data_IF_276320767697
#
_entry.id   IF_276320767697
#
_cell.length_a   1.000
_cell.length_b   1.000
_cell.length_c   1.000
_cell.angle_alpha   90.00
_cell.angle_beta   90.00
_cell.angle_gamma   90.00
#
_symmetry.space_group_name_H-M   'P 1'
#
loop_
_entity.id
_entity.type
_entity.pdbx_description
1 polymer ?
#
# COMPACT_ATOMS: atom_id res chain seq x y z
N UNK A 1 15.70 -31.66 -2.76
CA UNK A 1 15.63 -30.01 -3.57
C UNK A 1 15.73 -29.98 -5.19
N UNK A 2 14.28 -28.97 -5.45
CA UNK A 2 14.36 -29.18 -7.11
C UNK A 2 15.14 -28.42 -7.28
N UNK A 3 15.87 -28.93 -8.65
CA UNK A 3 16.72 -28.09 -9.32
C UNK A 3 15.78 -27.23 -10.60
N UNK A 4 14.59 -27.44 -10.70
CA UNK A 4 14.27 -27.14 -11.87
C UNK A 4 13.11 -26.85 -11.59
N UNK A 5 12.10 -25.98 -12.79
CA UNK A 5 10.82 -25.51 -12.38
C UNK A 5 9.82 -25.89 -13.66
N UNK A 6 9.15 -26.31 -13.78
CA UNK A 6 7.78 -26.78 -14.62
C UNK A 6 6.63 -26.50 -13.85
N UNK A 7 5.49 -26.15 -14.74
CA UNK A 7 3.90 -26.35 -14.47
C UNK A 7 3.88 -27.23 -13.65
N UNK A 8 4.33 -28.28 -13.79
CA UNK A 8 3.75 -29.47 -13.27
C UNK A 8 4.18 -29.50 -11.59
N UNK A 9 5.70 -29.10 -11.33
CA UNK A 9 5.98 -28.86 -10.10
C UNK A 9 5.35 -27.55 -9.28
N UNK A 10 4.96 -26.43 -10.06
CA UNK A 10 4.30 -25.56 -9.92
C UNK A 10 3.25 -25.60 -9.15
N UNK A 11 2.34 -26.07 -9.75
CA UNK A 11 1.30 -27.11 -8.97
C UNK A 11 0.80 -27.78 -8.31
N UNK A 12 1.91 -28.67 -7.79
CA UNK A 12 2.35 -29.36 -6.76
C UNK A 12 1.95 -28.72 -5.05
N UNK A 13 2.14 -27.26 -5.60
CA UNK A 13 2.19 -26.26 -4.74
C UNK A 13 0.67 -25.60 -4.58
N UNK A 14 -0.13 -26.00 -5.29
CA UNK A 14 -1.28 -25.43 -5.20
C UNK A 14 -1.59 -24.18 -5.17
N UNK A 15 -1.00 -23.16 -6.23
CA UNK A 15 -1.29 -22.00 -6.26
C UNK A 15 -2.78 -21.76 -6.48
N UNK A 16 -2.60 -20.35 -5.93
CA UNK A 16 -3.98 -19.60 -6.44
C UNK A 16 -4.38 -18.78 -7.82
N UNK A 17 -3.55 -18.93 -8.78
CA UNK A 17 -3.45 -19.13 -10.30
C UNK A 17 -3.55 -19.85 -10.92
N UNK A 18 -3.55 -20.17 -12.18
CA UNK A 18 -3.43 -21.36 -13.22
C UNK A 18 -1.62 -21.10 -14.04
N UNK A 19 -0.80 -21.74 -13.70
CA UNK A 19 0.29 -21.68 -14.05
C UNK A 19 0.52 -21.34 -15.92
N UNK A 20 -0.31 -22.47 -16.50
CA UNK A 20 -0.61 -22.55 -18.01
C UNK A 20 -1.09 -21.07 -18.22
N UNK A 21 -1.95 -19.72 -17.90
CA UNK A 21 -1.99 -18.51 -18.33
C UNK A 21 -0.66 -17.52 -18.79
N UNK A 22 0.04 -18.08 -18.13
CA UNK A 22 1.87 -17.44 -18.41
C UNK A 22 2.80 -18.07 -19.08
N UNK A 23 2.86 -20.05 -18.68
CA UNK A 23 3.62 -20.64 -19.27
C UNK A 23 2.82 -21.86 -20.12
N UNK A 24 3.10 -21.61 -21.69
CA UNK A 24 1.61 -22.07 -22.34
C UNK A 24 2.44 -23.39 -22.59
N UNK A 25 3.84 -23.58 -22.34
CA UNK A 25 4.38 -25.44 -22.56
C UNK A 25 4.06 -25.97 -21.20
N UNK A 26 3.17 -26.68 -20.94
CA UNK A 26 3.16 -27.53 -19.79
C UNK A 26 4.29 -28.82 -19.63
N UNK A 27 5.02 -28.87 -20.40
CA UNK A 27 6.43 -30.20 -20.52
C UNK A 27 7.71 -29.27 -20.42
N UNK A 28 7.43 -28.23 -20.25
CA UNK A 28 9.26 -27.26 -20.19
C UNK A 28 9.26 -27.35 -19.01
N UNK A 29 10.65 -28.45 -18.76
CA UNK A 29 11.53 -27.70 -17.55
C UNK A 29 12.62 -26.69 -17.33
N UNK A 30 12.91 -26.10 -17.18
CA UNK A 30 14.19 -25.43 -16.88
C UNK A 30 14.71 -25.26 -15.73
N UNK A 31 16.17 -25.29 -15.84
CA UNK A 31 16.77 -24.71 -14.56
C UNK A 31 16.26 -23.65 -14.42
N UNK A 32 16.68 -23.62 -12.32
CA UNK A 32 15.82 -22.05 -12.25
C UNK A 32 16.46 -21.04 -11.93
N UNK A 33 17.55 -21.01 -13.06
CA UNK A 33 18.18 -19.48 -12.68
C UNK A 33 17.48 -18.61 -14.44
N UNK A 34 17.66 -20.11 -15.24
CA UNK A 34 17.03 -19.99 -16.76
C UNK A 34 15.51 -19.83 -15.90
N UNK A 35 14.76 -20.31 -15.47
CA UNK A 35 13.05 -20.18 -15.68
C UNK A 35 12.97 -18.58 -15.17
N UNK A 36 13.46 -18.20 -14.10
CA UNK A 36 13.44 -17.09 -13.67
C UNK A 36 13.77 -16.10 -14.85
N UNK A 37 14.94 -16.27 -15.34
CA UNK A 37 15.59 -15.35 -16.64
C UNK A 37 14.73 -14.97 -17.66
N UNK A 38 13.50 -16.54 -18.04
CA UNK A 38 12.49 -16.29 -19.44
C UNK A 38 11.79 -15.87 -18.78
N UNK A 39 11.17 -15.67 -17.22
CA UNK A 39 9.65 -15.57 -17.05
C UNK A 39 9.61 -14.64 -16.04
N UNK A 40 10.79 -13.48 -15.55
CA UNK A 40 10.24 -12.79 -14.91
C UNK A 40 9.75 -12.02 -15.35
N UNK A 41 9.14 -11.24 -16.32
CA UNK A 41 8.71 -9.92 -17.37
C UNK A 41 7.21 -10.61 -17.64
N UNK A 42 6.82 -11.66 -17.44
CA UNK A 42 5.54 -12.07 -17.38
C UNK A 42 4.83 -12.68 -16.53
N UNK A 43 5.67 -13.60 -15.48
CA UNK A 43 5.06 -14.24 -14.08
C UNK A 43 5.32 -13.01 -12.86
N UNK A 44 4.22 -12.36 -12.57
CA UNK A 44 3.85 -11.94 -11.06
C UNK A 44 4.97 -12.03 -10.27
N UNK A 45 6.18 -10.53 -9.68
CA UNK A 45 7.07 -10.74 -8.85
C UNK A 45 6.98 -11.72 -7.61
N UNK A 46 6.10 -11.17 -7.36
CA UNK A 46 5.29 -11.92 -6.09
C UNK A 46 5.23 -13.29 -6.05
N UNK A 47 4.79 -13.91 -7.19
CA UNK A 47 4.33 -15.42 -7.15
C UNK A 47 5.67 -16.16 -7.42
N UNK A 48 7.00 -15.64 -8.02
CA UNK A 48 7.99 -15.79 -8.25
C UNK A 48 8.60 -15.96 -6.79
N UNK A 49 8.66 -14.65 -5.73
CA UNK A 49 9.48 -15.05 -4.44
C UNK A 49 8.19 -16.38 -3.83
N UNK A 50 7.20 -16.35 -3.82
CA UNK A 50 5.87 -17.57 -3.19
C UNK A 50 6.77 -18.44 -3.41
N UNK A 51 6.94 -18.95 -5.04
CA UNK A 51 7.71 -20.02 -4.88
C UNK A 51 8.95 -20.67 -4.71
N UNK A 52 10.14 -19.39 -4.96
CA UNK A 52 11.36 -20.06 -4.57
C UNK A 52 11.54 -20.02 -3.14
N UNK A 53 10.68 -18.89 -2.62
CA UNK A 53 10.85 -18.91 -0.67
C UNK A 53 10.51 -20.75 -0.15
N UNK A 54 10.75 -21.57 -0.78
CA UNK A 54 9.98 -22.87 -0.53
C UNK A 54 11.62 -23.99 -0.20
N UNK A 55 11.19 -24.76 0.88
CA UNK A 55 12.64 -25.60 1.72
C UNK A 55 12.44 -26.52 0.22
N UNK A 56 12.30 -26.55 -0.33
CA UNK A 56 12.36 -27.51 -1.69
C UNK A 56 12.91 -27.04 -2.74
N UNK A 57 12.97 -25.71 -2.92
CA UNK A 57 14.23 -25.00 -3.59
C UNK A 57 15.44 -24.18 -2.89
N UNK A 58 14.95 -23.83 -1.93
CA UNK A 58 16.20 -23.12 -1.46
C UNK A 58 16.88 -23.56 0.56
N UNK A 59 17.77 -23.81 0.60
CA UNK A 59 18.39 -24.31 1.81
C UNK A 59 17.71 -23.54 2.80
N UNK A 60 17.85 -24.42 4.36
CA UNK A 60 17.19 -23.40 5.45
C UNK A 60 18.18 -21.78 5.63
N UNK A 61 19.32 -22.16 6.03
CA UNK A 61 20.18 -21.46 5.78
C UNK A 61 20.32 -20.21 4.45
N UNK A 62 20.17 -20.15 3.54
CA UNK A 62 19.78 -19.47 2.10
C UNK A 62 18.51 -18.57 2.59
N UNK A 63 17.11 -19.30 2.69
CA UNK A 63 16.24 -19.00 3.54
C UNK A 63 16.62 -17.98 4.02
N UNK A 64 17.12 -17.70 5.42
CA UNK A 64 17.02 -17.35 6.40
C UNK A 64 18.06 -15.97 6.18
N UNK A 65 19.13 -16.08 5.54
CA UNK A 65 19.40 -14.73 4.71
C UNK A 65 19.22 -14.25 3.60
N UNK A 66 17.98 -15.09 3.12
CA UNK A 66 17.19 -14.14 1.68
C UNK A 66 16.45 -13.38 2.74
N UNK A 67 15.54 -13.88 3.83
CA UNK A 67 14.60 -13.03 5.49
C UNK A 67 15.05 -11.70 5.85
N UNK A 68 16.56 -12.35 5.96
CA UNK A 68 17.40 -11.06 6.33
C UNK A 68 17.65 -10.04 5.91
N UNK A 69 17.92 -10.27 4.32
CA UNK A 69 18.44 -9.31 3.54
C UNK A 69 17.32 -8.15 3.02
N UNK A 70 15.95 -9.16 3.12
CA UNK A 70 14.63 -8.26 2.91
C UNK A 70 14.18 -7.20 3.76
N UNK A 71 14.60 -7.75 5.45
CA UNK A 71 14.14 -7.18 6.42
C UNK A 71 15.08 -5.96 6.37
N UNK A 72 16.10 -5.66 6.24
CA UNK A 72 17.65 -4.75 6.17
C UNK A 72 16.91 -3.88 5.16
N UNK A 73 16.63 -4.57 3.96
CA UNK A 73 16.48 -3.68 3.13
C UNK A 73 14.92 -2.73 3.30
N UNK A 74 13.79 -3.10 3.81
CA UNK A 74 12.74 -2.47 4.64
C UNK A 74 12.98 -1.85 5.52
N UNK A 75 14.26 -1.83 6.54
CA UNK A 75 14.60 -0.77 7.77
C UNK A 75 15.24 0.42 7.16
N UNK A 76 16.01 0.14 5.90
CA UNK A 76 16.64 1.47 5.17
C UNK A 76 15.68 2.57 4.97
N UNK A 77 14.22 2.24 4.80
CA UNK A 77 13.24 2.82 4.52
C UNK A 77 13.05 3.41 5.72
N UNK A 78 13.10 3.22 6.67
CA UNK A 78 12.50 3.78 8.22
C UNK A 78 13.87 5.06 7.81
N UNK A 79 13.78 6.39 8.74
CA UNK A 79 14.68 7.25 8.88
C UNK A 79 15.39 6.89 9.96
N UNK A 80 14.62 6.51 11.26
CA UNK A 80 14.87 6.07 12.89
C UNK A 80 14.30 4.77 12.70
N UNK A 81 15.13 3.82 12.69
CA UNK A 81 14.84 1.95 12.74
C UNK A 81 14.90 1.75 14.08
N UNK A 82 13.50 1.26 14.87
CA UNK A 82 14.49 0.29 16.26
C UNK A 82 15.15 -0.49 16.23
N UNK A 83 16.39 -0.19 16.97
CA UNK A 83 17.38 -0.87 17.87
C UNK A 83 17.34 -2.26 18.31
N UNK A 84 16.63 -2.67 18.17
CA UNK A 84 15.80 -4.52 18.58
C UNK A 84 15.79 -4.86 16.92
N UNK A 85 14.60 -4.37 16.35
CA UNK A 85 14.87 -4.76 14.85
C UNK A 85 16.09 -4.88 14.24
N UNK A 86 16.85 -3.89 13.77
CA UNK A 86 18.24 -4.11 13.76
C UNK A 86 18.83 -5.17 14.43
N UNK A 87 19.20 -5.29 15.64
CA UNK A 87 19.56 -6.47 16.37
C UNK A 87 19.20 -7.47 16.08
N UNK A 88 17.83 -8.10 15.95
CA UNK A 88 17.17 -9.25 15.74
C UNK A 88 17.76 -9.62 14.21
N UNK A 89 18.09 -8.48 13.27
CA UNK A 89 17.96 -8.83 12.26
C UNK A 89 19.67 -9.54 11.81
N UNK A 90 20.30 -8.75 12.82
CA UNK A 90 22.20 -9.39 13.21
C UNK A 90 22.03 -10.58 13.50
N UNK A 91 21.18 -10.90 14.49
CA UNK A 91 21.93 -12.55 15.19
C UNK A 91 20.77 -13.34 14.28
N UNK A 92 19.74 -13.38 13.42
CA UNK A 92 19.21 -14.27 12.62
C UNK A 92 20.03 -14.05 11.36
N UNK A 93 21.11 -13.30 10.96
CA UNK A 93 22.30 -13.69 9.90
C UNK A 93 23.74 -14.79 11.04
N UNK A 94 23.67 -14.12 11.90
CA UNK A 94 24.94 -14.95 13.03
C UNK A 94 24.27 -16.55 13.25
N UNK A 95 22.95 -16.41 13.43
CA UNK A 95 22.33 -17.79 13.59
C UNK A 95 22.59 -18.77 12.29
N UNK A 96 21.95 -18.14 11.01
CA UNK A 96 22.32 -18.76 9.55
C UNK A 96 23.85 -18.85 9.47
N UNK A 97 24.80 -18.18 9.51
CA UNK A 97 25.89 -18.87 10.11
C UNK A 97 27.10 -19.85 10.78
N UNK A 98 26.08 -19.95 11.83
CA UNK A 98 26.11 -21.50 12.78
C UNK A 98 26.82 -20.38 13.76
N UNK A 99 27.02 -19.10 13.84
CA UNK A 99 27.69 -18.11 15.20
C UNK A 99 27.54 -17.87 16.30
N UNK A 100 25.81 -18.00 16.31
CA UNK A 100 25.48 -17.92 17.86
C UNK A 100 24.06 -19.23 17.54
N UNK A 101 23.58 -19.14 19.26
CA UNK A 101 22.83 -20.15 19.20
C UNK A 101 21.19 -20.00 19.37
N UNK A 102 20.43 -20.82 19.31
CA UNK A 102 19.28 -20.95 19.19
C UNK A 102 18.63 -20.15 20.13
N UNK A 103 19.09 -19.74 21.36
CA UNK A 103 18.73 -19.45 22.41
C UNK A 103 18.83 -18.03 22.45
N UNK A 104 19.56 -17.82 21.77
CA UNK A 104 20.27 -15.89 21.50
C UNK A 104 19.54 -15.58 20.56
N UNK A 105 18.78 -16.88 19.44
CA UNK A 105 17.88 -16.16 18.50
C UNK A 105 16.45 -16.45 19.29
N UNK A 106 16.61 -16.66 20.13
CA UNK A 106 14.97 -16.75 20.63
C UNK A 106 14.66 -15.54 21.68
N UNK A 107 15.62 -14.63 22.22
CA UNK A 107 16.01 -13.86 22.97
C UNK A 107 15.52 -12.67 22.12
N UNK A 108 16.38 -12.32 21.07
CA UNK A 108 16.49 -10.97 20.03
C UNK A 108 14.99 -11.27 19.52
N UNK A 109 14.42 -12.67 18.98
CA UNK A 109 12.99 -12.52 18.46
C UNK A 109 11.87 -12.32 19.66
N UNK A 110 11.77 -12.39 20.96
CA UNK A 110 10.85 -11.73 22.23
C UNK A 110 11.15 -10.65 22.59
N UNK A 111 12.76 -10.26 22.42
CA UNK A 111 12.83 -8.64 22.73
C UNK A 111 12.35 -7.82 21.87
N UNK A 112 12.19 -8.19 20.11
CA UNK A 112 11.36 -7.65 18.78
C UNK A 112 9.83 -7.75 19.41
N UNK A 113 9.80 -9.00 19.44
CA UNK A 113 8.18 -9.56 19.62
C UNK A 113 7.08 -8.38 20.72
N UNK A 114 7.76 -8.62 22.06
CA UNK A 114 7.14 -7.91 23.19
C UNK A 114 7.02 -6.06 22.62
N UNK A 115 7.79 -5.90 21.50
CA UNK A 115 7.66 -4.06 21.13
C UNK A 115 6.81 -3.95 19.74
N UNK A 116 6.59 -4.96 19.36
CA UNK A 116 5.55 -5.03 18.06
C UNK A 116 4.94 -5.00 18.77
N UNK A 117 4.02 -5.60 19.84
CA UNK A 117 2.74 -5.56 20.70
C UNK A 117 2.69 -3.69 21.24
N UNK A 118 3.80 -3.55 22.45
CA UNK A 118 3.66 -2.28 22.55
C UNK A 118 4.03 -0.78 22.11
N UNK A 119 4.38 -1.29 20.56
CA UNK A 119 4.14 -0.10 19.61
C UNK A 119 2.39 -0.29 18.64
N UNK A 120 2.27 -1.17 18.60
CA UNK A 120 1.20 -1.27 18.51
C UNK A 120 0.09 -1.15 19.53
N UNK A 121 -0.21 -1.12 20.47
CA UNK A 121 -0.88 -0.72 21.19
C UNK A 121 -0.84 0.50 21.37
N UNK A 122 0.28 1.63 21.50
CA UNK A 122 0.65 2.95 21.29
C UNK A 122 0.15 3.65 20.10
N UNK A 123 0.25 2.99 19.18
CA UNK A 123 0.28 3.52 18.04
C UNK A 123 -1.84 3.47 17.97
N UNK A 124 -1.94 2.15 18.17
CA UNK A 124 -3.09 2.29 18.03
C UNK A 124 -4.20 3.29 19.04
N UNK A 125 -3.50 3.01 20.07
CA UNK A 125 -4.18 3.63 21.19
C UNK A 125 -3.92 5.75 20.93
N UNK A 126 -2.86 6.09 19.98
CA UNK A 126 -2.46 7.34 19.55
C UNK A 126 -3.53 7.77 18.29
N UNK A 127 -3.77 6.37 17.76
CA UNK A 127 -4.76 6.65 16.58
C UNK A 127 -5.96 6.64 16.80
N UNK A 128 -6.29 6.27 18.12
CA UNK A 128 -7.59 6.39 18.94
C UNK A 128 -8.11 7.84 19.36
N UNK A 129 -7.36 8.16 20.00
CA UNK A 129 -6.82 9.79 20.54
C UNK A 129 -7.03 10.56 19.63
N UNK A 130 -6.29 10.54 18.61
CA UNK A 130 -6.17 11.60 17.46
C UNK A 130 -8.03 11.27 16.40
N UNK A 131 -8.09 9.64 16.40
CA UNK A 131 -9.51 9.51 15.85
C UNK A 131 -10.48 10.55 16.73
N UNK A 132 -10.11 10.31 18.28
CA UNK A 132 -11.57 10.96 18.76
C UNK A 132 -11.47 12.54 18.88
N UNK A 133 -10.52 12.81 18.89
CA UNK A 133 -10.25 14.12 18.71
C UNK A 133 -10.71 15.29 17.80
N UNK A 134 -10.63 14.30 16.20
CA UNK A 134 -11.10 14.47 15.03
C UNK A 134 -12.22 14.70 15.16
N UNK A 135 -12.41 12.96 16.16
CA UNK A 135 -14.76 13.06 15.86
C UNK A 135 -15.01 13.88 16.89
N UNK A 136 -14.81 14.06 17.67
CA UNK A 136 -15.24 15.81 18.92
C UNK A 136 -14.48 17.19 17.68
N UNK A 137 -13.72 17.59 17.39
CA UNK A 137 -13.47 18.66 16.34
C UNK A 137 -14.93 18.86 15.13
N UNK A 138 -14.14 17.44 14.27
CA UNK A 138 -15.50 17.22 13.59
C UNK A 138 -17.04 17.19 13.60
N UNK A 139 -17.22 16.52 15.01
CA UNK A 139 -18.85 17.25 15.19
C UNK A 139 -18.98 18.65 16.00
N UNK A 140 -18.21 19.28 17.08
CA UNK A 140 -18.06 20.34 17.01
C UNK A 140 -18.29 21.25 15.83
N UNK A 141 -17.55 21.04 14.83
CA UNK A 141 -17.10 21.78 13.47
C UNK A 141 -18.58 21.74 12.75
N UNK A 142 -18.71 19.97 12.70
CA UNK A 142 -20.01 19.75 11.92
C UNK A 142 -21.15 20.29 12.27
N UNK A 143 -21.49 20.08 13.28
CA UNK A 143 -22.77 20.79 13.98
C UNK A 143 -22.64 22.55 13.87
N UNK A 144 -21.60 23.64 14.69
CA UNK A 144 -21.50 24.89 13.75
C UNK A 144 -21.78 25.10 12.20
N UNK A 145 -20.96 24.30 11.49
CA UNK A 145 -20.90 24.16 10.12
C UNK A 145 -22.36 23.64 9.67
N UNK A 146 -22.93 22.85 10.11
CA UNK A 146 -24.26 22.17 9.74
C UNK A 146 -25.54 23.59 9.79
N UNK A 147 -25.18 24.35 11.47
CA UNK A 147 -25.90 25.64 12.17
C UNK A 147 -25.55 26.39 10.95
N UNK A 148 -24.50 27.01 10.28
CA UNK A 148 -23.90 28.00 9.52
C UNK A 148 -24.41 27.50 8.36
N UNK A 149 -24.04 26.73 7.51
CA UNK A 149 -24.71 26.02 6.05
C UNK A 149 -26.18 25.93 6.13
N UNK A 150 -26.88 25.58 7.33
CA UNK A 150 -28.45 25.17 7.59
C UNK A 150 -29.02 27.50 7.34
N UNK A 151 -28.44 27.87 8.31
CA UNK A 151 -28.41 29.45 8.23
C UNK A 151 -28.53 29.84 6.54
N UNK A 152 -26.97 29.58 5.83
CA UNK A 152 -26.42 30.21 5.09
C UNK A 152 -27.34 29.21 3.61
N UNK A 153 -28.56 28.29 4.14
CA UNK A 153 -29.12 27.38 2.66
C UNK A 153 -30.39 28.14 3.40
N UNK A 154 -31.02 28.32 4.69
CA UNK A 154 -31.77 29.27 4.44
C UNK A 154 -31.96 31.03 4.28
N UNK A 155 -30.56 31.23 4.52
CA UNK A 155 -30.13 32.85 3.61
C UNK A 155 -30.60 32.66 2.50
N UNK A 156 -29.92 31.85 1.78
CA UNK A 156 -29.42 31.53 0.17
C UNK A 156 -30.65 31.06 -1.04
N UNK A 157 -31.70 30.12 0.29
CA UNK A 157 -32.84 30.00 -0.59
C UNK A 157 -34.25 30.66 -0.10
N UNK A 158 -33.78 31.58 0.53
CA UNK A 158 -34.47 33.09 0.70
C UNK A 158 -33.72 34.19 -0.35
N UNK A 159 -33.00 33.96 -0.46
CA UNK A 159 -32.41 35.02 -1.99
C UNK A 159 -32.38 34.17 -2.87
N UNK A 160 -32.22 33.04 -2.99
CA UNK A 160 -32.70 32.56 -4.74
C UNK A 160 -34.30 32.53 -4.56
N UNK A 161 -35.07 32.09 -4.00
CA UNK A 161 -36.59 32.73 -4.05
C UNK A 161 -36.87 34.01 -4.18
N UNK A 162 -35.81 34.94 -3.56
CA UNK A 162 -36.02 36.49 -4.25
C UNK A 162 -36.05 37.01 -5.51
N UNK A 163 -34.73 36.13 -6.17
CA UNK A 163 -34.07 36.52 -7.03
C UNK A 163 -34.61 35.46 -8.39
N UNK A 164 -35.26 34.35 -7.84
CA UNK A 164 -36.25 33.92 -8.69
C UNK A 164 -37.22 34.68 -9.01
N UNK A 165 -38.29 35.13 -7.82
CA UNK A 165 -39.47 35.75 -7.92
C UNK A 165 -38.85 37.27 -8.64
N UNK A 166 -37.60 37.76 -8.69
CA UNK A 166 -36.75 38.86 -9.33
C UNK A 166 -36.58 38.50 -10.75
N UNK A 167 -36.18 37.25 -11.53
CA UNK A 167 -36.03 36.95 -12.48
C UNK A 167 -36.95 36.45 -12.87
N UNK A 168 -38.32 35.77 -12.48
CA UNK A 168 -39.28 35.78 -13.04
C UNK A 168 -40.12 37.27 -13.33
N UNK A 169 -40.08 37.61 -12.37
CA UNK A 169 -40.35 39.68 -12.62
C UNK A 169 -39.55 40.43 -13.75
N UNK A 170 -38.24 40.13 -13.44
CA UNK A 170 -37.11 40.62 -14.57
C UNK A 170 -37.08 39.82 -15.91
N UNK A 171 -37.64 38.49 -15.98
CA UNK A 171 -38.08 37.78 -17.18
C UNK A 171 -39.12 38.74 -18.07
N UNK A 172 -40.14 39.45 -17.17
CA UNK A 172 -40.90 40.00 -17.58
C UNK A 172 -40.77 41.44 -17.51
N UNK A 173 -39.07 42.04 -17.31
CA UNK A 173 -38.53 43.02 -17.41
C UNK A 173 -37.05 42.82 -17.82
N UNK A 174 -37.29 42.77 -19.42
CA UNK A 174 -35.51 41.87 -19.74
C UNK A 174 -33.97 42.68 -19.44
N UNK A 175 -33.30 42.12 -18.29
CA UNK A 175 -31.68 42.38 -18.12
C UNK A 175 -31.01 40.93 -17.54
N UNK A 176 -31.48 39.88 -17.39
CA UNK A 176 -31.05 38.88 -16.51
C UNK A 176 -29.92 37.88 -16.58
N UNK A 177 -29.07 38.24 -17.41
CA UNK A 177 -28.22 37.13 -18.26
C UNK A 177 -26.67 36.99 -17.18
N UNK A 178 -25.91 38.43 -16.65
CA UNK A 178 -24.69 38.31 -16.02
C UNK A 178 -25.14 37.49 -15.02
N UNK A 179 -25.93 37.57 -14.15
CA UNK A 179 -26.10 37.03 -12.74
C UNK A 179 -25.70 35.37 -13.11
N UNK A 180 -26.83 34.72 -13.96
CA UNK A 180 -26.74 33.39 -14.36
C UNK A 180 -25.59 32.90 -14.71
N UNK A 181 -24.62 33.85 -15.52
CA UNK A 181 -23.21 33.55 -15.67
C UNK A 181 -21.95 33.05 -14.57
N UNK A 182 -22.30 34.23 -13.14
CA UNK A 182 -21.88 34.42 -12.73
C UNK A 182 -21.97 33.31 -11.78
N UNK A 183 -23.30 32.39 -11.21
CA UNK A 183 -23.85 31.44 -10.83
C UNK A 183 -22.58 30.21 -11.59
N UNK A 184 -22.99 29.93 -12.42
CA UNK A 184 -22.42 28.83 -13.60
C UNK A 184 -20.71 29.17 -13.26
N UNK A 185 -20.30 29.98 -13.46
CA UNK A 185 -18.68 30.28 -13.23
C UNK A 185 -18.01 29.66 -11.68
N UNK A 186 -19.19 29.40 -10.92
CA UNK A 186 -18.73 29.04 -9.06
C UNK A 186 -19.13 27.56 -9.37
N UNK A 187 -20.01 27.16 -9.79
CA UNK A 187 -20.53 26.23 -9.86
C UNK A 187 -19.01 25.28 -10.58
N UNK A 188 -18.63 25.15 -11.61
CA UNK A 188 -17.24 24.61 -12.61
C UNK A 188 -15.74 24.75 -11.56
N UNK A 189 -15.77 25.72 -11.24
CA UNK A 189 -14.82 26.26 -10.51
C UNK A 189 -14.72 25.24 -9.16
N UNK A 190 -15.89 24.83 -8.58
CA UNK A 190 -15.73 23.74 -7.40
C UNK A 190 -15.90 22.37 -7.88
N UNK A 191 -16.26 21.55 -9.53
CA UNK A 191 -16.27 20.85 -9.89
C UNK A 191 -14.46 20.24 -9.96
N UNK A 192 -14.13 21.29 -10.71
CA UNK A 192 -12.57 21.44 -11.07
C UNK A 192 -11.22 21.01 -9.59
N UNK A 193 -11.98 21.62 -8.88
CA UNK A 193 -11.04 21.34 -7.37
C UNK A 193 -11.18 20.04 -6.69
N UNK A 194 -12.67 19.60 -7.44
CA UNK A 194 -12.81 17.88 -6.41
C UNK A 194 -11.77 17.07 -7.57
N UNK A 195 -11.97 17.38 -8.85
CA UNK A 195 -10.90 16.44 -9.97
C UNK A 195 -9.64 16.39 -9.39
N UNK A 196 -9.04 17.13 -9.33
CA UNK A 196 -7.52 17.76 -8.94
C UNK A 196 -7.15 16.97 -7.77
N UNK A 197 -7.88 16.95 -6.31
CA UNK A 197 -7.63 16.25 -5.53
C UNK A 197 -7.86 14.67 -5.71
N UNK A 198 -9.07 14.16 -6.58
CA UNK A 198 -8.70 12.91 -7.01
C UNK A 198 -7.45 12.44 -7.99
N UNK A 199 -7.03 13.56 -8.60
CA UNK A 199 -6.10 12.92 -9.78
C UNK A 199 -4.65 12.61 -8.73
N UNK A 200 -4.45 13.37 -7.53
CA UNK A 200 -3.40 13.76 -6.71
C UNK A 200 -3.03 12.25 -5.97
N UNK A 201 -4.80 11.80 -5.51
CA UNK A 201 -4.84 10.39 -4.78
C UNK A 201 -3.85 9.47 -5.30
N UNK A 202 -4.40 9.26 -6.87
CA UNK A 202 -4.37 8.02 -7.57
C UNK A 202 -2.61 8.28 -8.07
N UNK A 203 -2.52 8.94 -8.09
CA UNK A 203 -0.66 9.52 -8.32
C UNK A 203 0.31 8.77 -7.48
N UNK A 204 -0.34 9.58 -5.88
CA UNK A 204 0.14 8.61 -4.74
C UNK A 204 0.10 7.09 -4.34
N UNK A 205 -0.92 6.47 -5.16
CA UNK A 205 -1.57 4.98 -5.05
C UNK A 205 -0.52 4.72 -6.17
N UNK A 206 -0.61 5.21 -7.51
CA UNK A 206 0.35 4.46 -8.19
C UNK A 206 1.88 4.30 -8.26
N UNK A 207 2.65 5.82 -7.03
CA UNK A 207 3.52 6.19 -7.00
C UNK A 207 4.36 4.67 -5.95
N UNK A 208 3.05 4.69 -4.95
CA UNK A 208 3.79 3.51 -3.78
C UNK A 208 3.43 2.24 -4.59
N UNK A 209 2.50 1.51 -5.82
CA UNK A 209 2.48 0.31 -6.20
C UNK A 209 4.10 0.48 -7.29
N UNK A 210 4.92 1.46 -7.52
CA UNK A 210 5.71 1.27 -8.75
C UNK A 210 7.41 1.39 -7.79
N UNK A 211 6.99 1.82 -6.54
CA UNK A 211 7.81 1.14 -5.03
C UNK A 211 7.77 -0.02 -4.48
N UNK A 212 6.82 -0.60 -4.18
CA UNK A 212 6.44 -1.92 -4.05
C UNK A 212 7.03 -3.05 -5.09
N UNK A 213 6.47 -2.76 -6.34
CA UNK A 213 7.22 -3.63 -7.64
C UNK A 213 8.36 -2.95 -7.67
N UNK A 214 9.40 -2.45 -7.81
CA UNK A 214 10.47 -2.05 -7.75
C UNK A 214 11.45 -2.88 -6.45
N UNK A 215 11.09 -2.84 -5.38
CA UNK A 215 11.13 -3.93 -4.02
C UNK A 215 11.24 -5.40 -4.56
N UNK A 216 10.06 -5.66 -5.24
CA UNK A 216 10.05 -7.30 -5.51
C UNK A 216 11.34 -7.35 -6.74
N UNK A 217 11.30 -6.41 -7.36
CA UNK A 217 12.40 -6.68 -8.72
C UNK A 217 13.55 -7.10 -7.82
N UNK A 218 13.83 -5.90 -6.89
CA UNK A 218 15.23 -6.54 -6.14
C UNK A 218 15.29 -7.63 -5.40
N UNK A 219 14.37 -8.47 -4.80
CA UNK A 219 13.97 -9.80 -4.27
C UNK A 219 14.13 -10.98 -4.83
N UNK A 220 14.12 -10.70 -6.21
CA UNK A 220 13.71 -11.51 -7.60
C UNK A 220 15.54 -11.59 -7.65
N UNK A 221 16.28 -10.60 -8.09
CA UNK A 221 17.88 -10.12 -8.30
C UNK A 221 18.26 -10.58 -6.88
N UNK A 222 17.64 -10.63 -5.83
CA UNK A 222 18.54 -11.69 -4.78
C UNK A 222 18.31 -12.37 -4.43
N UNK A 223 17.25 -13.46 -4.95
CA UNK A 223 17.10 -15.00 -5.13
C UNK A 223 18.05 -15.41 -5.99
N UNK A 224 18.21 -14.60 -7.27
CA UNK A 224 19.31 -15.32 -8.00
C UNK A 224 20.78 -15.37 -7.66
N UNK A 225 20.79 -15.28 -6.50
CA UNK A 225 22.61 -14.83 -6.04
C UNK A 225 22.38 -16.80 -5.24
N UNK A 226 21.64 -16.96 -5.27
CA UNK A 226 21.43 -18.85 -4.36
C UNK A 226 21.21 -19.54 -5.15
N UNK A 227 21.18 -19.47 -6.81
CA UNK A 227 21.29 -20.76 -8.05
C UNK A 227 22.26 -20.13 -8.79
#
# INVERSE_FOLDING_TARGET
>A
MYKTISNAIIRKFHPCYDPSDVIKDENEELPIKDWIQKYRDVVPVKDIVWLLCRREFLYEKDLRLFVVWCASESLKLIEDPDKRSVEACNVVERYANRETTKDELDAAYIAADNVADAAHDAAYAAALAAARDAYYAADYIAYYAALSVANAVSAARAAANAARVAYYAALSVANAVSAANAARVAYYAALAAANAARVAYYAAYDDANAAANAARIAQVDKLLTYF
#
